data_IF_367078384829
#
_entry.id   IF_367078384829
#
_cell.length_a   1.000
_cell.length_b   1.000
_cell.length_c   1.000
_cell.angle_alpha   90.00
_cell.angle_beta   90.00
_cell.angle_gamma   90.00
#
_symmetry.space_group_name_H-M   'P 1'
#
loop_
_entity.id
_entity.type
_entity.pdbx_description
1 polymer ?
#
# COMPACT_ATOMS: atom_id res chain seq x y z
N UNK A 1 17.02 1.11 -16.08
CA UNK A 1 16.63 2.01 -15.16
C UNK A 1 15.35 1.43 -14.28
N UNK A 2 14.09 1.71 -14.81
CA UNK A 2 12.82 1.42 -14.28
C UNK A 2 13.10 0.48 -13.21
N UNK A 3 13.33 -0.34 -13.70
CA UNK A 3 13.32 -1.90 -12.66
C UNK A 3 13.68 -1.49 -11.26
N UNK A 4 14.67 -0.77 -11.51
CA UNK A 4 15.77 -0.32 -10.26
C UNK A 4 15.08 0.40 -9.48
N UNK A 5 14.48 1.73 -9.98
CA UNK A 5 13.60 2.56 -9.53
C UNK A 5 12.83 2.37 -8.97
N UNK A 6 12.33 1.18 -9.27
CA UNK A 6 10.70 0.86 -8.65
C UNK A 6 11.26 -0.48 -7.95
N UNK A 7 12.34 -1.00 -7.77
CA UNK A 7 12.69 -1.88 -6.40
C UNK A 7 13.20 -0.74 -5.37
N UNK A 8 13.72 0.27 -5.24
CA UNK A 8 14.08 1.45 -4.30
C UNK A 8 12.76 2.13 -3.89
N UNK A 9 11.72 2.62 -4.77
CA UNK A 9 10.41 2.60 -4.29
C UNK A 9 9.93 2.04 -3.25
N UNK A 10 9.45 0.80 -3.98
CA UNK A 10 9.05 -0.46 -3.08
C UNK A 10 10.19 -0.57 -1.65
N UNK A 11 10.75 -0.85 -2.11
CA UNK A 11 11.59 -0.96 -0.83
C UNK A 11 11.72 -0.06 0.22
N UNK A 12 11.81 1.20 -0.16
CA UNK A 12 11.84 2.67 1.15
C UNK A 12 10.21 2.69 1.57
N UNK A 13 9.56 2.75 0.91
CA UNK A 13 8.00 2.43 1.43
C UNK A 13 7.62 1.66 2.55
N UNK A 14 8.06 0.42 2.09
CA UNK A 14 8.13 -0.46 3.01
C UNK A 14 8.64 -0.18 4.05
N UNK A 15 9.91 -0.52 4.22
CA UNK A 15 10.29 0.17 5.04
C UNK A 15 10.24 1.14 5.99
N UNK A 16 10.03 2.15 5.79
CA UNK A 16 9.43 3.39 6.63
C UNK A 16 8.23 2.26 7.17
N UNK A 17 7.10 2.42 5.99
CA UNK A 17 5.60 2.03 7.33
C UNK A 17 6.11 1.54 8.30
N UNK A 18 7.02 0.12 7.70
CA UNK A 18 7.29 -0.98 8.80
C UNK A 18 8.23 -0.42 10.23
N UNK A 19 8.69 -0.01 10.15
CA UNK A 19 9.50 0.62 11.30
C UNK A 19 8.82 2.61 12.13
N UNK A 20 7.71 2.60 11.21
CA UNK A 20 7.33 4.22 12.08
C UNK A 20 5.99 4.22 12.07
N UNK A 21 5.15 3.08 11.62
CA UNK A 21 4.11 2.92 11.77
C UNK A 21 3.30 2.53 13.13
N UNK A 22 3.90 1.90 13.76
CA UNK A 22 4.09 1.51 15.21
C UNK A 22 3.99 2.42 15.98
N UNK A 23 5.06 3.11 16.19
CA UNK A 23 5.41 4.28 17.05
C UNK A 23 4.34 5.06 16.74
N UNK A 24 3.65 5.59 15.87
CA UNK A 24 2.58 6.69 15.93
C UNK A 24 1.63 5.61 16.47
N UNK A 25 1.07 4.64 16.10
CA UNK A 25 -0.37 3.93 16.48
C UNK A 25 -0.55 3.72 17.82
N UNK A 26 0.72 3.62 18.45
CA UNK A 26 1.14 2.54 19.82
C UNK A 26 0.79 4.26 20.90
N UNK A 27 0.68 5.30 20.61
CA UNK A 27 0.30 6.61 21.37
C UNK A 27 -0.86 6.53 21.68
N UNK A 28 -0.91 6.10 23.04
CA UNK A 28 -2.63 5.81 24.07
C UNK A 28 -3.28 7.45 23.68
N UNK A 29 -2.44 8.20 23.76
CA UNK A 29 -3.34 9.88 23.54
C UNK A 29 -3.90 10.44 22.78
N UNK A 30 -3.39 9.44 21.17
CA UNK A 30 -3.14 9.56 20.25
C UNK A 30 -4.96 8.93 19.69
N UNK A 31 -5.33 7.89 20.42
CA UNK A 31 -6.08 6.59 20.13
C UNK A 31 -6.45 6.74 18.36
N UNK A 32 -7.53 6.81 17.66
CA UNK A 32 -7.71 6.16 16.62
C UNK A 32 -6.55 7.39 15.18
N UNK A 33 -6.55 8.63 15.84
CA UNK A 33 -5.89 9.92 15.28
C UNK A 33 -4.50 9.36 15.20
N UNK A 34 -3.79 8.56 15.61
CA UNK A 34 -2.37 8.33 15.50
C UNK A 34 -2.45 7.52 14.44
N UNK A 35 -3.62 6.66 13.72
CA UNK A 35 -3.65 6.07 12.54
C UNK A 35 -3.34 7.15 11.08
N UNK A 36 -4.37 7.96 11.14
CA UNK A 36 -4.33 8.78 10.35
C UNK A 36 -2.86 10.28 10.21
N UNK A 37 -2.58 10.19 11.71
CA UNK A 37 -1.41 11.26 11.59
C UNK A 37 -0.09 10.02 10.69
N UNK A 38 0.00 8.45 11.35
CA UNK A 38 1.23 7.90 10.68
C UNK A 38 0.89 8.13 9.09
N UNK A 39 -0.36 7.80 8.73
CA UNK A 39 -0.57 7.60 6.72
C UNK A 39 -0.18 9.02 6.76
N UNK A 40 -0.84 10.08 7.23
CA UNK A 40 -0.45 11.76 6.26
C UNK A 40 1.18 11.97 6.45
N UNK A 41 2.16 11.08 8.09
CA UNK A 41 3.30 11.57 8.01
C UNK A 41 4.37 10.66 6.96
N UNK A 42 3.87 9.44 6.55
CA UNK A 42 4.32 8.19 6.25
C UNK A 42 3.88 8.06 4.47
N UNK A 43 2.66 7.87 4.61
CA UNK A 43 2.24 7.45 3.44
C UNK A 43 2.06 8.49 2.13
N UNK A 44 1.70 10.10 2.62
CA UNK A 44 2.01 11.34 1.74
C UNK A 44 3.16 11.82 1.54
N UNK A 45 4.16 11.13 2.10
CA UNK A 45 5.73 11.77 1.36
C UNK A 45 6.04 10.15 0.62
N UNK A 46 5.53 9.21 0.84
CA UNK A 46 5.66 8.17 0.23
C UNK A 46 5.14 8.02 -1.33
N UNK A 47 4.12 8.31 -1.12
CA UNK A 47 2.94 8.77 -2.56
C UNK A 47 3.75 9.39 -3.47
N UNK A 48 4.24 10.86 -2.76
CA UNK A 48 5.01 12.26 -3.49
C UNK A 48 6.01 10.92 -4.27
N UNK A 49 7.17 11.00 -3.53
CA UNK A 49 8.52 10.13 -4.56
C UNK A 49 8.53 8.89 -5.22
N UNK A 50 6.93 8.18 -4.76
CA UNK A 50 6.68 6.87 -5.98
C UNK A 50 6.33 7.34 -7.12
N UNK A 51 5.20 8.28 -7.09
CA UNK A 51 4.29 8.09 -8.03
C UNK A 51 4.38 10.12 -8.54
N UNK A 52 4.25 10.97 -8.02
CA UNK A 52 4.82 12.29 -8.33
C UNK A 52 6.14 12.36 -8.81
N UNK A 53 7.30 11.90 -8.34
CA UNK A 53 8.73 12.24 -8.83
C UNK A 53 8.46 10.41 -9.81
N UNK A 54 8.09 9.44 -9.44
CA UNK A 54 8.13 8.68 -10.28
C UNK A 54 9.09 7.73 -9.99
N UNK A 55 9.79 7.31 -8.87
CA UNK A 55 10.28 6.11 -8.44
C UNK A 55 9.64 4.99 -9.08
N UNK A 56 8.49 4.66 -9.31
CA UNK A 56 7.45 3.64 -9.63
C UNK A 56 7.29 4.16 -10.64
N UNK A 57 7.57 3.50 -11.91
CA UNK A 57 6.77 3.95 -13.02
C UNK A 57 5.15 3.42 -13.40
N UNK A 58 4.12 4.04 -14.06
CA UNK A 58 3.29 3.66 -14.43
C UNK A 58 2.93 4.33 -15.84
N UNK A 59 2.33 3.00 -16.67
CA UNK A 59 1.73 3.44 -17.61
C UNK A 59 0.21 4.86 -17.44
N UNK A 60 -0.27 5.34 -18.61
CA UNK A 60 -1.30 5.79 -18.76
C UNK A 60 -2.44 5.49 -18.27
N UNK A 61 -3.19 5.57 -17.03
CA UNK A 61 -4.10 5.14 -16.50
C UNK A 61 -4.84 4.12 -16.02
N UNK A 62 -2.56 3.68 -15.50
CA UNK A 62 -2.45 2.57 -14.57
C UNK A 62 -3.14 3.18 -12.87
N UNK A 63 -3.82 2.46 -12.16
CA UNK A 63 -4.52 2.86 -10.86
C UNK A 63 -2.93 2.93 -10.11
N UNK A 64 -2.74 3.69 -8.68
CA UNK A 64 -1.67 3.72 -7.64
C UNK A 64 -1.68 2.85 -6.88
N UNK A 65 -2.22 1.74 -7.06
CA UNK A 65 -2.07 0.42 -5.97
C UNK A 65 -1.21 -0.04 -5.21
N UNK A 66 -0.05 -0.41 -6.07
CA UNK A 66 1.31 -0.68 -6.19
C UNK A 66 2.11 -1.09 -5.42
N UNK A 67 2.08 0.33 -4.63
CA UNK A 67 2.95 0.87 -3.41
C UNK A 67 2.33 0.43 -2.27
N UNK A 68 1.04 -0.17 -2.10
CA UNK A 68 0.55 -0.71 -1.10
C UNK A 68 0.65 -2.39 -0.98
N UNK A 69 0.81 -3.25 -2.41
CA UNK A 69 1.82 -4.55 -2.63
C UNK A 69 2.88 -4.31 -1.77
N UNK A 70 3.76 -3.35 -1.86
CA UNK A 70 5.21 -3.49 -1.78
C UNK A 70 5.27 -3.73 -0.40
N UNK A 71 4.52 -2.26 0.61
CA UNK A 71 4.61 -2.03 1.43
C UNK A 71 4.32 -3.95 2.28
N UNK A 72 2.92 -4.55 1.46
CA UNK A 72 2.19 -5.61 1.91
C UNK A 72 3.70 -6.94 1.79
N UNK A 73 4.32 -6.93 0.81
CA UNK A 73 5.63 -7.61 0.47
C UNK A 73 6.70 -7.41 1.68
N UNK A 74 7.07 -6.91 2.10
CA UNK A 74 8.20 -6.10 3.02
C UNK A 74 7.68 -6.63 4.25
N UNK A 75 6.17 -6.23 4.58
CA UNK A 75 5.91 -6.48 5.77
C UNK A 75 6.12 -8.27 5.87
N UNK A 76 5.17 -8.92 5.03
CA UNK A 76 5.43 -10.24 5.41
C UNK A 76 6.56 -10.71 5.10
N UNK A 77 7.72 -10.44 4.69
CA UNK A 77 8.61 -10.84 4.53
C UNK A 77 9.88 -10.83 5.47
N UNK A 78 9.58 -9.43 6.37
CA UNK A 78 10.08 -9.16 7.43
C UNK A 78 9.93 -9.77 8.84
N UNK A 79 8.42 -10.21 8.39
CA UNK A 79 7.92 -11.07 9.73
C UNK A 79 8.04 -12.15 9.88
N UNK A 80 8.23 -12.88 8.84
CA UNK A 80 8.64 -14.37 8.47
C UNK A 80 9.93 -14.32 9.06
N UNK A 81 10.96 -13.77 8.55
CA UNK A 81 12.65 -13.57 9.19
C UNK A 81 12.95 -13.57 10.47
N UNK A 82 11.67 -12.23 10.63
CA UNK A 82 11.81 -12.03 12.71
C UNK A 82 11.39 -13.09 13.28
N UNK A 83 10.25 -13.77 13.23
CA UNK A 83 9.59 -14.23 14.06
C UNK A 83 9.21 -15.78 14.01
N UNK A 84 8.63 -16.35 13.46
CA UNK A 84 8.76 -18.18 13.73
C UNK A 84 7.83 -18.83 12.09
N UNK A 85 8.73 -17.86 11.33
CA UNK A 85 9.12 -18.32 9.90
C UNK A 85 7.86 -18.49 9.14
N UNK A 86 7.42 -19.58 8.71
CA UNK A 86 6.18 -20.20 7.49
C UNK A 86 5.35 -20.29 8.75
N UNK A 87 5.22 -20.22 10.03
CA UNK A 87 3.83 -20.18 10.68
C UNK A 87 3.27 -18.85 10.83
N UNK A 88 4.09 -17.81 11.17
CA UNK A 88 3.58 -16.10 10.72
C UNK A 88 3.01 -15.74 9.47
N UNK A 89 3.71 -16.40 8.21
CA UNK A 89 2.96 -16.52 6.90
C UNK A 89 1.61 -17.20 7.00
N UNK A 90 1.58 -18.32 7.58
CA UNK A 90 0.40 -18.85 7.45
C UNK A 90 -0.59 -18.40 8.53
N UNK A 91 -0.52 -17.82 9.84
CA UNK A 91 -1.33 -16.78 9.97
C UNK A 91 -1.86 -15.59 9.13
N UNK A 92 -1.21 -14.75 8.39
CA UNK A 92 -1.28 -13.85 7.94
C UNK A 92 -2.31 -14.42 6.80
N UNK A 93 -2.62 -15.57 6.25
CA UNK A 93 -3.42 -16.04 5.06
C UNK A 93 -4.68 -15.55 5.46
N UNK A 94 -5.39 -15.53 5.80
CA UNK A 94 -7.07 -15.34 6.42
C UNK A 94 -6.59 -13.35 5.71
N UNK A 95 -6.37 -12.60 6.27
CA UNK A 95 -5.96 -11.87 5.86
C UNK A 95 -5.26 -11.23 4.52
N UNK A 96 -4.98 -12.10 4.36
CA UNK A 96 -4.56 -11.66 2.36
C UNK A 96 -5.11 -12.54 2.06
N UNK A 97 -6.30 -13.37 2.05
CA UNK A 97 -7.30 -13.71 1.54
C UNK A 97 -8.65 -12.21 1.18
N UNK A 98 -8.63 -12.06 2.87
CA UNK A 98 -9.62 -10.52 2.43
C UNK A 98 -8.95 -9.72 1.88
N UNK A 99 -7.90 -9.27 1.58
CA UNK A 99 -7.44 -7.93 1.07
C UNK A 99 -7.56 -8.39 -0.29
N UNK A 100 -7.03 -9.80 -0.86
CA UNK A 100 -7.53 -9.70 -2.23
C UNK A 100 -8.85 -9.78 -2.70
N UNK A 101 -9.56 -10.08 -1.68
CA UNK A 101 -11.28 -10.42 -2.23
C UNK A 101 -11.86 -8.57 -2.09
N UNK A 102 -11.31 -7.68 -1.60
CA UNK A 102 -11.66 -6.52 -1.10
C UNK A 102 -10.49 -5.86 -2.13
N UNK A 103 -9.56 -5.79 -2.90
CA UNK A 103 -9.22 -5.76 -4.05
C UNK A 103 -9.16 -5.51 -5.51
N UNK A 104 -10.42 -6.83 -5.32
CA UNK A 104 -10.71 -7.72 -6.75
C UNK A 104 -12.06 -7.13 -6.75
N UNK A 105 -13.14 -6.82 -5.39
CA UNK A 105 -14.38 -6.44 -5.27
C UNK A 105 -13.95 -4.26 -5.75
N UNK A 106 -13.04 -3.88 -5.38
CA UNK A 106 -12.88 -2.31 -5.21
C UNK A 106 -12.13 -2.34 -7.06
N UNK A 107 -11.37 -2.86 -7.51
CA UNK A 107 -11.36 -3.17 -8.79
C UNK A 107 -12.04 -3.17 -10.06
N UNK A 108 -13.18 -4.13 -9.52
CA UNK A 108 -14.40 -4.04 -10.35
C UNK A 108 -15.23 -2.78 -10.04
N UNK A 109 -15.40 -2.21 -8.54
CA UNK A 109 -16.52 -0.92 -8.51
C UNK A 109 -15.79 0.34 -9.65
N UNK A 110 -14.36 0.54 -9.51
CA UNK A 110 -13.37 1.47 -10.31
C UNK A 110 -14.11 1.18 -11.49
N UNK A 111 -13.81 0.07 -12.21
CA UNK A 111 -13.81 -0.27 -13.60
C UNK A 111 -15.79 -0.03 -13.89
N UNK A 112 -16.83 -0.42 -13.17
CA UNK A 112 -18.04 0.28 -13.37
C UNK A 112 -18.18 1.55 -13.21
N UNK A 113 -17.42 2.14 -12.70
CA UNK A 113 -17.42 3.47 -12.42
C UNK A 113 -16.93 4.42 -13.56
N UNK A 114 -15.68 4.13 -14.04
CA UNK A 114 -14.70 4.59 -15.22
C UNK A 114 -15.65 4.46 -16.37
N UNK A 115 -16.29 3.39 -16.91
CA UNK A 115 -17.36 3.09 -18.02
C UNK A 115 -18.53 3.86 -17.92
N UNK A 116 -19.11 4.47 -16.64
CA UNK A 116 -20.18 5.51 -16.69
C UNK A 116 -19.42 6.19 -16.68
N UNK A 117 -18.25 6.74 -16.08
CA UNK A 117 -17.78 8.48 -16.51
C UNK A 117 -18.13 8.53 -17.88
N UNK A 118 -17.29 7.27 -18.77
CA UNK A 118 -17.09 7.56 -20.22
C UNK A 118 -17.64 7.40 -20.88
N UNK A 119 -19.22 7.28 -20.08
CA UNK A 119 -20.81 7.51 -21.25
C UNK A 119 -21.22 8.75 -21.33
N UNK A 120 -21.13 9.65 -20.33
CA UNK A 120 -21.61 10.70 -20.31
C UNK A 120 -21.44 11.73 -19.09
N UNK A 121 -20.10 12.80 -19.35
CA UNK A 121 -19.72 14.25 -18.99
C UNK A 121 -21.38 14.67 -20.15
N UNK A 122 -22.50 14.08 -19.89
CA UNK A 122 -23.46 14.21 -20.61
C UNK A 122 -24.98 14.63 -19.18
N UNK A 123 -24.66 15.35 -18.09
CA UNK A 123 -25.51 16.27 -17.99
C UNK A 123 -26.20 17.05 -19.05
#
# INVERSE_FOLDING_TARGET
MKFFRGVLGYMIAGMIVMSVWGPFVQVESFGIIGGWLAAFAIIGPMWFMNHFLGLIHHEEGSTFVDMGLGIALVGIFRDVFLYDGVATFMAAVPTMLLVALGASLGGFAAAKVSADMAKGGKA
#
